data_IF_302188182414
#
_entry.id   IF_302188182414
#
_cell.length_a   1.000
_cell.length_b   1.000
_cell.length_c   1.000
_cell.angle_alpha   90.00
_cell.angle_beta   90.00
_cell.angle_gamma   90.00
#
_symmetry.space_group_name_H-M   'P 1'
#
loop_
_entity.id
_entity.type
_entity.pdbx_description
1 polymer ?
#
# COMPACT_ATOMS: atom_id res chain seq x y z
N UNK A 1 4.31 37.16 19.92
CA UNK A 1 2.89 36.24 20.20
C UNK A 1 3.26 35.26 21.40
N UNK A 2 2.87 35.45 22.72
CA UNK A 2 3.19 34.31 23.80
C UNK A 2 2.37 33.44 23.31
N UNK A 3 3.10 32.30 23.89
CA UNK A 3 2.67 30.66 23.62
C UNK A 3 0.98 30.78 23.88
N UNK A 4 0.71 31.39 24.95
CA UNK A 4 -1.37 31.72 25.55
C UNK A 4 -2.02 32.07 24.58
N UNK A 5 -1.26 32.89 23.74
CA UNK A 5 -2.46 33.44 22.77
C UNK A 5 -2.90 32.22 21.44
N UNK A 6 -1.61 31.53 21.46
CA UNK A 6 -1.60 30.85 20.13
C UNK A 6 -2.29 29.47 20.78
N UNK A 7 -1.93 29.11 22.20
CA UNK A 7 -3.16 28.01 22.28
C UNK A 7 -4.58 28.25 22.81
N UNK A 8 -5.29 29.86 22.46
CA UNK A 8 -6.03 30.33 22.83
C UNK A 8 -6.66 30.38 21.50
N UNK A 9 -6.43 30.84 20.13
CA UNK A 9 -6.65 30.95 18.83
C UNK A 9 -6.92 29.79 18.66
N UNK A 10 -5.93 28.01 19.00
CA UNK A 10 -6.13 27.16 18.86
C UNK A 10 -7.64 26.47 19.61
N UNK A 11 -7.21 26.97 20.41
CA UNK A 11 -9.04 26.50 20.93
C UNK A 11 -10.28 26.92 20.38
N UNK A 12 -10.57 28.11 20.34
CA UNK A 12 -11.31 29.06 19.18
C UNK A 12 -11.31 28.37 18.15
N UNK A 13 -10.65 28.00 17.19
CA UNK A 13 -10.58 27.31 15.98
C UNK A 13 -10.58 26.09 15.97
N UNK A 14 -10.59 25.21 17.30
CA UNK A 14 -11.28 23.80 17.60
C UNK A 14 -12.97 23.71 17.38
N UNK A 15 -13.12 24.82 18.46
CA UNK A 15 -14.58 25.15 19.10
C UNK A 15 -15.46 25.52 17.69
N UNK A 16 -14.87 26.30 16.73
CA UNK A 16 -15.65 27.25 15.72
C UNK A 16 -16.08 25.81 14.56
N UNK A 17 -14.52 25.04 14.42
CA UNK A 17 -14.96 23.64 13.97
C UNK A 17 -15.72 22.26 14.43
N UNK A 18 -16.10 22.41 15.56
CA UNK A 18 -17.09 21.42 16.28
C UNK A 18 -18.25 21.81 16.07
N UNK A 19 -18.44 23.46 16.14
CA UNK A 19 -20.17 24.18 16.09
C UNK A 19 -20.66 23.76 14.40
N UNK A 20 -19.72 24.58 13.82
CA UNK A 20 -19.45 24.31 12.18
C UNK A 20 -20.07 22.36 11.66
N UNK A 21 -19.11 21.66 12.04
CA UNK A 21 -19.34 20.68 11.78
C UNK A 21 -21.07 19.83 12.53
N UNK A 22 -21.32 20.09 13.92
CA UNK A 22 -22.98 19.83 14.48
C UNK A 22 -23.47 20.47 13.80
N UNK A 23 -23.43 21.57 12.82
CA UNK A 23 -24.13 22.67 12.45
C UNK A 23 -24.96 21.95 11.25
N UNK A 24 -23.69 21.19 10.41
CA UNK A 24 -23.71 20.70 9.52
C UNK A 24 -24.14 19.05 9.61
N UNK A 25 -24.69 18.29 10.65
CA UNK A 25 -24.21 16.81 11.30
C UNK A 25 -25.23 16.50 9.71
N UNK A 26 -26.36 17.14 9.63
CA UNK A 26 -27.40 15.75 8.74
C UNK A 26 -26.52 15.80 6.97
N UNK A 27 -26.18 16.89 6.51
CA UNK A 27 -25.22 16.96 4.96
C UNK A 27 -23.97 16.30 5.37
N UNK A 28 -23.16 16.01 6.45
CA UNK A 28 -22.48 15.20 6.29
C UNK A 28 -22.60 13.64 6.83
N UNK A 29 -24.03 13.16 7.54
CA UNK A 29 -24.34 12.44 7.69
C UNK A 29 -24.53 11.50 5.99
N UNK A 30 -25.28 12.28 5.19
CA UNK A 30 -25.85 11.87 3.91
C UNK A 30 -24.61 11.23 3.55
N UNK A 31 -23.92 12.42 3.20
CA UNK A 31 -22.37 12.04 2.25
C UNK A 31 -21.60 10.90 2.75
N UNK A 32 -21.60 11.13 3.91
CA UNK A 32 -20.84 9.80 5.00
C UNK A 32 -21.62 8.67 4.76
N UNK A 33 -23.11 8.29 4.42
CA UNK A 33 -23.40 7.35 4.01
C UNK A 33 -23.45 6.67 2.39
N UNK A 34 -23.37 7.61 1.84
CA UNK A 34 -23.00 7.58 0.18
C UNK A 34 -21.46 7.13 -0.26
N UNK A 35 -20.62 7.65 0.94
CA UNK A 35 -19.25 6.95 0.64
C UNK A 35 -19.23 5.38 1.14
N UNK A 36 -19.76 5.28 2.24
CA UNK A 36 -19.97 4.11 3.00
C UNK A 36 -20.43 2.91 2.27
N UNK A 37 -21.56 3.53 1.32
CA UNK A 37 -22.19 2.61 0.58
C UNK A 37 -21.25 2.23 -0.68
N UNK A 38 -20.60 3.25 -1.29
CA UNK A 38 -19.51 2.69 -2.43
C UNK A 38 -18.22 2.20 -2.03
N UNK A 39 -17.89 2.68 -0.70
CA UNK A 39 -16.58 1.29 -0.56
C UNK A 39 -17.17 0.02 -0.11
N UNK A 40 -18.40 -0.19 0.06
CA UNK A 40 -18.46 -1.54 1.07
C UNK A 40 -19.50 -2.36 -0.96
N UNK A 41 -20.22 -1.46 -1.51
CA UNK A 41 -20.43 -1.85 -3.04
C UNK A 41 -19.19 -2.47 -4.02
N UNK A 42 -18.62 -1.33 -4.12
CA UNK A 42 -17.92 -1.72 -4.59
C UNK A 42 -16.05 -2.20 -4.58
N UNK A 43 -15.65 -1.04 -3.80
CA UNK A 43 -14.54 -1.26 -3.01
C UNK A 43 -13.86 -3.02 -2.51
N UNK A 44 -14.86 -2.85 -1.87
CA UNK A 44 -14.51 -4.28 -0.27
C UNK A 44 -14.67 -5.21 -1.66
N UNK A 45 -15.97 -5.56 -2.36
CA UNK A 45 -15.55 -6.60 -3.27
C UNK A 45 -14.46 -6.77 -4.14
N UNK A 46 -14.05 -5.57 -4.31
CA UNK A 46 -12.98 -6.05 -5.45
C UNK A 46 -11.63 -5.77 -5.63
N UNK A 47 -11.78 -5.05 -3.79
CA UNK A 47 -10.35 -5.84 -3.63
C UNK A 47 -10.35 -7.59 -2.80
N UNK A 48 -11.37 -8.01 -2.39
CA UNK A 48 -11.23 -9.38 -1.79
C UNK A 48 -10.93 -9.96 -2.70
N UNK A 49 -11.61 -10.15 -3.91
CA UNK A 49 -11.11 -11.18 -4.96
C UNK A 49 -9.47 -11.16 -5.49
N UNK A 50 -8.96 -9.89 -5.38
CA UNK A 50 -8.00 -9.37 -5.92
C UNK A 50 -6.63 -10.11 -4.84
N UNK A 51 -7.24 -9.87 -3.10
CA UNK A 51 -6.55 -10.77 -2.31
C UNK A 51 -6.45 -12.05 -2.64
N UNK A 52 -7.76 -12.76 -2.79
CA UNK A 52 -7.64 -14.64 -3.24
C UNK A 52 -7.18 -14.88 -4.29
N UNK A 53 -7.08 -13.86 -4.97
CA UNK A 53 -6.49 -14.97 -6.17
C UNK A 53 -5.21 -14.62 -6.68
N UNK A 54 -4.27 -12.99 -5.17
CA UNK A 54 -2.72 -13.47 -4.95
C UNK A 54 -2.63 -14.70 -4.38
N UNK A 55 -3.04 -14.29 -3.02
CA UNK A 55 -2.46 -15.52 -2.45
C UNK A 55 -2.96 -16.83 -2.88
N UNK A 56 -4.00 -17.29 -3.84
CA UNK A 56 -3.28 -18.79 -4.24
C UNK A 56 -2.67 -18.31 -5.21
N UNK A 57 -2.37 -17.49 -6.06
CA UNK A 57 -1.06 -17.44 -7.11
C UNK A 57 0.30 -17.42 -6.17
N UNK A 58 0.57 -17.00 -5.15
CA UNK A 58 1.45 -16.89 -4.08
C UNK A 58 1.45 -18.65 -3.23
N UNK A 59 0.82 -18.72 -3.45
CA UNK A 59 0.97 -20.32 -2.71
C UNK A 59 1.66 -21.39 -3.81
N UNK A 60 1.31 -21.09 -5.16
CA UNK A 60 2.02 -21.78 -6.07
C UNK A 60 3.46 -21.61 -7.21
N UNK A 61 4.59 -21.60 -6.35
CA UNK A 61 5.82 -20.94 -6.87
C UNK A 61 5.40 -19.99 -8.41
N UNK A 62 4.05 -19.82 -8.88
CA UNK A 62 3.77 -18.64 -9.87
C UNK A 62 4.91 -17.66 -10.24
N UNK A 63 5.06 -16.90 -8.85
CA UNK A 63 5.63 -15.18 -9.32
C UNK A 63 6.84 -15.56 -9.05
N UNK A 64 7.91 -16.83 -8.41
CA UNK A 64 9.00 -16.94 -8.21
C UNK A 64 9.85 -17.55 -9.93
N UNK A 65 8.85 -18.10 -10.45
CA UNK A 65 8.90 -18.43 -11.88
C UNK A 65 8.65 -17.41 -13.34
N UNK A 66 7.86 -16.10 -12.70
CA UNK A 66 7.84 -15.24 -13.55
C UNK A 66 9.72 -14.72 -13.20
N UNK A 67 9.55 -14.31 -11.41
CA UNK A 67 11.15 -13.66 -11.33
C UNK A 67 12.41 -14.59 -11.99
N UNK A 68 11.90 -15.65 -12.28
CA UNK A 68 13.31 -16.43 -13.08
C UNK A 68 13.59 -15.78 -14.15
N UNK A 69 12.57 -15.31 -14.95
CA UNK A 69 12.45 -15.06 -16.08
C UNK A 69 13.31 -13.44 -16.17
N UNK A 70 13.41 -12.84 -14.93
CA UNK A 70 13.24 -11.78 -14.98
C UNK A 70 14.77 -11.51 -14.13
N UNK A 71 15.74 -12.14 -14.46
CA UNK A 71 17.02 -12.30 -13.86
C UNK A 71 18.11 -10.56 -13.65
N UNK A 72 17.56 -10.26 -14.70
CA UNK A 72 18.32 -8.75 -15.07
C UNK A 72 18.03 -7.70 -14.12
N UNK A 73 16.57 -7.97 -13.84
CA UNK A 73 15.92 -7.47 -12.72
C UNK A 73 16.52 -7.65 -11.20
N UNK A 74 16.57 -8.69 -11.23
CA UNK A 74 17.23 -9.34 -9.56
C UNK A 74 18.60 -8.69 -9.61
N UNK A 75 19.64 -8.62 -10.18
CA UNK A 75 21.03 -7.95 -10.67
C UNK A 75 20.81 -5.96 -10.48
N UNK A 76 20.01 -6.19 -10.98
CA UNK A 76 19.48 -4.04 -10.73
C UNK A 76 19.18 -3.75 -9.63
N UNK A 77 18.16 -4.31 -8.96
CA UNK A 77 17.95 -3.85 -8.00
C UNK A 77 18.54 -5.05 -6.37
N UNK A 78 19.14 -5.25 -6.73
CA UNK A 78 20.28 -6.26 -5.27
C UNK A 78 19.17 -7.32 -4.72
N UNK A 79 18.18 -8.19 -5.42
CA UNK A 79 17.07 -8.79 -4.38
C UNK A 79 17.81 -10.24 -4.94
N UNK A 80 17.09 -10.84 -4.31
CA UNK A 80 17.06 -12.75 -4.64
C UNK A 80 15.59 -12.77 -5.83
N UNK A 81 15.61 -14.24 -6.04
CA UNK A 81 14.57 -14.52 -7.02
C UNK A 81 13.50 -14.51 -6.50
N UNK A 82 12.91 -15.06 -4.91
CA UNK A 82 11.60 -15.21 -4.12
C UNK A 82 11.74 -13.62 -3.85
N UNK A 83 12.48 -12.90 -3.24
CA UNK A 83 12.30 -11.37 -3.21
C UNK A 83 11.73 -10.77 -4.38
N UNK A 84 12.20 -11.03 -5.65
CA UNK A 84 11.40 -10.48 -6.61
C UNK A 84 10.35 -11.03 -6.96
N UNK A 85 9.50 -12.38 -6.84
CA UNK A 85 8.43 -12.64 -6.73
C UNK A 85 7.33 -12.19 -5.78
N UNK A 86 7.83 -12.03 -4.31
CA UNK A 86 7.08 -11.14 -3.78
C UNK A 86 7.01 -9.47 -3.90
N UNK A 87 8.04 -8.88 -4.99
CA UNK A 87 7.33 -7.65 -4.94
C UNK A 87 6.35 -7.31 -6.37
N UNK A 88 6.45 -8.44 -7.40
CA UNK A 88 5.48 -8.83 -8.30
C UNK A 88 4.33 -8.72 -7.40
N UNK A 89 4.13 -9.84 -6.60
CA UNK A 89 2.70 -9.97 -5.52
C UNK A 89 2.69 -8.61 -5.19
N UNK A 90 3.29 -8.34 -4.31
CA UNK A 90 2.96 -6.87 -4.03
C UNK A 90 2.22 -5.65 -4.80
N UNK A 91 2.91 -5.55 -5.79
CA UNK A 91 2.66 -4.68 -6.98
C UNK A 91 1.42 -4.83 -7.78
N UNK A 92 0.93 -6.00 -7.86
CA UNK A 92 -0.50 -7.00 -8.23
C UNK A 92 -1.51 -6.74 -7.04
N UNK A 93 -0.94 -6.97 -5.75
CA UNK A 93 -2.29 -6.97 -4.42
C UNK A 93 -2.58 -5.64 -3.92
N UNK A 94 -1.47 -4.20 -4.07
CA UNK A 94 -1.71 -3.45 -3.34
C UNK A 94 -1.66 -3.42 -1.81
N UNK A 95 -1.61 -2.27 -1.50
CA UNK A 95 -2.23 -1.93 -0.01
C UNK A 95 -3.79 -2.47 0.41
N UNK A 96 -3.38 -3.53 1.82
CA UNK A 96 -2.96 -3.72 2.59
C UNK A 96 -2.54 -5.09 2.43
N UNK A 97 -3.09 -5.59 1.49
CA UNK A 97 -2.35 -7.19 1.17
C UNK A 97 -1.31 -7.44 1.09
N UNK A 98 -0.48 -6.29 0.00
CA UNK A 98 0.88 -6.06 -0.14
C UNK A 98 1.78 -6.81 1.85
N UNK A 99 1.33 -5.66 2.64
CA UNK A 99 2.01 -6.26 3.97
C UNK A 99 1.75 -7.26 4.95
N UNK A 100 0.82 -7.92 4.29
CA UNK A 100 0.57 -9.59 4.65
C UNK A 100 1.62 -10.22 4.05
N UNK A 101 1.93 -10.37 2.55
CA UNK A 101 2.31 -10.86 1.72
C UNK A 101 3.98 -10.81 2.40
N UNK A 102 4.19 -9.69 2.59
CA UNK A 102 5.82 -9.29 3.02
C UNK A 102 6.24 -10.01 4.56
N UNK A 103 5.22 -9.70 5.23
CA UNK A 103 5.29 -10.46 6.45
C UNK A 103 4.99 -11.83 6.72
N UNK A 104 4.71 -12.31 5.63
CA UNK A 104 4.61 -13.74 5.55
C UNK A 104 5.56 -15.08 5.04
N UNK A 105 6.07 -13.84 3.48
CA UNK A 105 7.80 -14.43 3.09
C UNK A 105 8.91 -14.36 3.85
N UNK A 106 8.66 -12.86 4.71
CA UNK A 106 10.09 -12.92 5.66
C UNK A 106 9.50 -14.29 7.06
N UNK A 107 8.14 -14.55 7.14
CA UNK A 107 8.28 -15.82 8.72
C UNK A 107 8.86 -16.80 8.27
N UNK A 108 8.21 -17.17 6.61
CA UNK A 108 8.71 -18.33 6.14
C UNK A 108 10.44 -18.58 5.73
N UNK A 109 10.89 -17.02 6.28
CA UNK A 109 12.79 -16.89 5.92
C UNK A 109 12.90 -17.12 4.67
N UNK A 110 11.59 -16.59 3.28
CA UNK A 110 11.90 -16.25 1.65
C UNK A 110 12.68 -15.15 1.54
N UNK A 111 12.29 -13.96 2.42
CA UNK A 111 13.47 -13.02 2.19
C UNK A 111 14.39 -12.60 4.03
N UNK A 112 15.03 -11.84 3.68
CA UNK A 112 15.88 -11.01 4.49
C UNK A 112 14.96 -10.28 5.50
N UNK A 113 15.62 -9.75 6.21
CA UNK A 113 14.57 -8.50 6.85
C UNK A 113 15.17 -7.17 6.54
N UNK A 114 16.36 -7.33 6.47
CA UNK A 114 16.41 -5.99 5.33
C UNK A 114 15.71 -5.91 3.95
N UNK A 115 15.37 -7.32 3.55
CA UNK A 115 14.52 -6.95 1.98
C UNK A 115 12.75 -6.64 2.44
N UNK A 116 12.57 -7.41 3.58
CA UNK A 116 11.14 -6.70 4.21
C UNK A 116 11.16 -5.81 4.41
N UNK A 117 11.72 -4.56 5.54
CA UNK A 117 12.08 -3.41 5.35
C UNK A 117 12.00 -2.87 4.23
N UNK A 118 12.79 -3.01 3.28
CA UNK A 118 12.18 -2.81 1.86
C UNK A 118 11.35 -2.81 1.24
N UNK A 119 11.35 -3.36 0.94
CA UNK A 119 9.69 -4.22 0.57
C UNK A 119 8.22 -3.38 1.24
N UNK A 120 8.79 -2.55 2.55
CA UNK A 120 7.37 -2.36 3.21
C UNK A 120 7.59 -1.12 2.65
N UNK A 121 8.78 0.35 2.28
CA UNK A 121 8.88 1.26 2.23
C UNK A 121 8.59 1.50 0.50
N UNK A 122 8.41 0.54 -0.44
CA UNK A 122 7.83 0.32 -2.08
C UNK A 122 6.52 -0.52 -2.06
N UNK A 123 6.03 -0.76 -0.81
CA UNK A 123 4.34 -1.53 -0.97
C UNK A 123 3.09 -0.91 -0.92
N UNK A 124 3.81 0.86 -0.27
CA UNK A 124 2.52 1.49 -0.30
C UNK A 124 1.39 1.83 -1.47
N UNK A 125 1.32 1.02 -2.59
CA UNK A 125 0.55 1.01 -3.83
C UNK A 125 -0.68 0.36 -3.86
N UNK A 126 -1.23 1.35 -4.58
CA UNK A 126 -2.78 0.81 -4.92
C UNK A 126 -2.72 -0.19 -5.28
N UNK A 127 -4.01 -0.99 -5.71
CA UNK A 127 -4.40 -1.87 -6.15
C UNK A 127 -4.92 -1.91 -7.76
N UNK A 128 -4.82 -2.85 -8.45
CA UNK A 128 -4.67 -2.84 -9.93
C UNK A 128 -6.25 -2.34 -10.33
N UNK A 129 -7.10 -3.19 -9.40
CA UNK A 129 -8.74 -2.83 -10.00
C UNK A 129 -8.69 -2.01 -9.58
N UNK A 130 -8.77 -1.00 -8.41
CA UNK A 130 -9.20 0.21 -7.91
C UNK A 130 -8.30 0.81 -8.94
N UNK A 131 -7.10 1.22 -9.36
CA UNK A 131 -6.68 2.30 -10.50
C UNK A 131 -7.56 2.11 -11.76
N UNK A 132 -7.72 0.90 -11.95
CA UNK A 132 -8.06 0.67 -13.19
C UNK A 132 -10.05 0.67 -13.71
N UNK A 133 -10.32 0.26 -12.38
CA UNK A 133 -11.73 0.48 -12.30
C UNK A 133 -11.95 2.07 -11.67
N UNK A 134 -11.47 2.17 -10.79
CA UNK A 134 -12.45 3.32 -9.71
C UNK A 134 -11.81 4.54 -10.34
N UNK A 135 -10.74 4.49 -10.67
CA UNK A 135 -10.42 5.80 -10.87
C UNK A 135 -10.58 5.73 -12.42
N UNK A 136 -9.90 4.81 -13.20
CA UNK A 136 -9.67 5.40 -14.78
C UNK A 136 -10.91 5.42 -15.23
N UNK A 137 -11.80 4.05 -14.55
CA UNK A 137 -13.49 4.05 -15.50
C UNK A 137 -14.26 4.95 -14.63
N UNK A 138 -14.26 5.19 -13.25
CA UNK A 138 -15.37 5.99 -12.78
C UNK A 138 -14.80 7.38 -12.54
N UNK A 139 -13.61 7.85 -12.33
CA UNK A 139 -13.65 8.88 -12.38
C UNK A 139 -13.13 9.67 -13.99
N UNK A 140 -12.11 8.73 -14.54
CA UNK A 140 -11.55 9.80 -15.26
C UNK A 140 -12.20 9.29 -16.93
N UNK A 141 -13.43 8.43 -16.55
CA UNK A 141 -13.82 7.48 -18.19
C UNK A 141 -13.09 7.12 -18.99
N UNK A 142 -11.99 6.01 -18.48
CA UNK A 142 -10.98 5.79 -19.68
C UNK A 142 -10.27 4.83 -18.67
N UNK A 143 -10.29 3.89 -19.28
CA UNK A 143 -9.79 2.60 -19.52
C UNK A 143 -7.94 2.92 -18.98
N UNK A 144 -8.23 3.84 -20.43
CA UNK A 144 -5.92 3.72 -20.58
C UNK A 144 -5.62 5.14 -19.56
N UNK A 145 -6.62 5.86 -18.82
CA UNK A 145 -5.94 6.60 -18.05
C UNK A 145 -5.82 5.90 -16.65
N UNK A 146 -6.54 4.81 -16.23
CA UNK A 146 -6.07 3.99 -14.99
C UNK A 146 -5.00 3.21 -15.45
N UNK A 147 -4.59 2.19 -16.54
CA UNK A 147 -3.19 1.41 -16.87
C UNK A 147 -2.58 2.34 -16.91
N UNK A 148 -2.52 3.79 -17.16
CA UNK A 148 -1.27 4.86 -17.17
C UNK A 148 -0.60 4.94 -16.06
N UNK A 149 -1.66 5.58 -14.77
CA UNK A 149 -1.78 5.39 -13.40
C UNK A 149 -0.76 4.03 -12.92
N UNK A 150 -1.47 3.34 -13.10
CA UNK A 150 -0.73 2.26 -12.80
C UNK A 150 0.49 1.73 -13.48
N UNK A 151 1.13 1.85 -14.93
CA UNK A 151 1.89 2.14 -14.72
C UNK A 151 3.10 2.78 -14.37
N UNK A 152 2.90 4.28 -13.84
CA UNK A 152 3.58 5.08 -13.39
C UNK A 152 4.21 4.80 -11.67
N UNK A 153 2.59 4.24 -11.25
CA UNK A 153 3.18 3.74 -9.58
C UNK A 153 4.11 2.53 -9.81
N UNK A 154 4.06 1.47 -10.73
CA UNK A 154 4.97 0.34 -10.94
C UNK A 154 6.93 0.74 -11.01
N UNK A 155 6.72 2.05 -11.99
CA UNK A 155 7.92 2.88 -12.13
C UNK A 155 8.42 3.17 -11.05
N UNK A 156 7.14 4.07 -10.29
CA UNK A 156 7.98 4.61 -8.95
C UNK A 156 8.35 3.63 -7.71
N UNK A 157 7.77 2.96 -7.79
CA UNK A 157 8.00 1.79 -6.51
C UNK A 157 9.49 1.39 -7.06
N UNK A 158 9.07 0.57 -8.24
CA UNK A 158 10.79 0.18 -8.98
C UNK A 158 11.87 1.35 -8.59
N UNK A 159 11.67 2.46 -8.75
CA UNK A 159 13.00 3.26 -8.32
C UNK A 159 12.93 3.68 -6.85
N UNK A 160 12.30 3.56 -6.09
CA UNK A 160 12.18 3.59 -4.43
C UNK A 160 12.95 2.54 -3.90
N UNK A 161 12.97 1.26 -4.67
CA UNK A 161 13.33 0.03 -4.36
C UNK A 161 14.97 -0.22 -5.07
N UNK A 162 14.88 0.78 -5.83
CA UNK A 162 16.33 1.03 -6.61
C UNK A 162 17.14 2.62 -5.52
N UNK A 163 16.39 3.11 -5.36
CA UNK A 163 17.26 4.01 -4.03
C UNK A 163 17.47 3.56 -2.81
N UNK A 164 16.63 2.97 -2.65
CA UNK A 164 16.90 2.18 -1.08
C UNK A 164 17.89 1.00 -1.04
N UNK A 165 18.42 1.00 -2.08
CA UNK A 165 19.38 -0.48 -2.42
C UNK A 165 20.53 -0.04 -1.48
N UNK A 166 21.08 0.54 -1.33
CA UNK A 166 22.24 0.92 0.21
C UNK A 166 21.68 2.09 0.80
N UNK A 167 20.44 1.97 1.61
CA UNK A 167 20.09 2.45 2.35
C UNK A 167 20.82 2.05 3.80
N UNK A 168 21.02 1.84 4.93
CA UNK A 168 21.62 1.03 6.41
C UNK A 168 20.31 1.07 6.86
N UNK A 169 19.60 0.08 6.92
CA UNK A 169 17.98 -0.20 7.99
C UNK A 169 18.77 0.30 9.13
N UNK A 170 18.39 1.61 9.46
CA UNK A 170 18.53 1.54 11.14
C UNK A 170 17.85 0.23 11.96
N UNK A 171 17.86 -1.07 12.26
CA UNK A 171 16.97 -1.83 12.69
C UNK A 171 16.44 -1.21 14.16
N UNK A 172 15.70 -1.25 14.42
CA UNK A 172 14.91 -0.12 15.65
C UNK A 172 14.73 -1.56 16.79
N UNK A 173 15.50 -1.47 17.78
CA UNK A 173 15.49 -2.93 18.67
C UNK A 173 13.93 -2.85 19.05
N UNK A 174 13.27 -2.29 18.82
CA UNK A 174 11.84 -3.23 19.64
C UNK A 174 11.37 -4.17 19.29
N UNK A 175 11.80 -4.51 18.06
CA UNK A 175 11.33 -6.03 17.49
C UNK A 175 11.80 -6.87 18.03
N UNK A 176 13.01 -6.99 18.62
CA UNK A 176 13.41 -8.05 18.93
C UNK A 176 13.11 -9.05 20.19
N UNK A 177 12.06 -7.88 20.97
CA UNK A 177 11.19 -8.49 22.18
C UNK A 177 9.96 -9.28 22.18
N UNK A 178 9.38 -9.35 20.76
CA UNK A 178 8.80 -10.14 20.47
C UNK A 178 8.52 -12.12 20.35
N UNK A 179 9.71 -11.93 19.96
CA UNK A 179 10.35 -13.75 19.03
C UNK A 179 10.48 -14.49 20.31
N UNK A 180 11.21 -13.62 21.67
CA UNK A 180 10.81 -14.58 22.33
C UNK A 180 10.20 -14.82 23.64
N UNK A 181 9.23 -15.74 23.46
CA UNK A 181 7.92 -15.95 23.82
C UNK A 181 7.07 -17.09 23.66
#
# INVERSE_FOLDING_TARGET
MSGDDMNFIRKMLTLLFVVLFFSNASAISALSKEILSFWFEQLVPSMFISIVLIQILSSTSFFTDIACGLKRLCKVLDVNQEGLGVIISCLLSGCPASVVLINEAYQNQRITEKMAYRLLYCSPVATVSFLIMNVGVHMFISIKAGLFLWLIQIASSLVLLFLTRNTPIIANPITQKTQKK
#
